data_IF_150587392386
#
_entry.id   IF_150587392386
#
_cell.length_a   1.000
_cell.length_b   1.000
_cell.length_c   1.000
_cell.angle_alpha   90.00
_cell.angle_beta   90.00
_cell.angle_gamma   90.00
#
_symmetry.space_group_name_H-M   'P 1'
#
loop_
_entity.id
_entity.type
_entity.pdbx_description
1 polymer ?
2 polymer ?
3 polymer ?
4 non-polymer ?
5 non-polymer ?
6 non-polymer ?
7 water ?
#
loop_
_entity_poly.entity_id
_entity_poly.type
_entity_poly.pdbx_seq_one_letter_code
_entity_poly.pdbx_strand_id
2 'polydeoxyribonucleotide' '(DT)(DT)(DT)(DC)(DG)(DT)(DC)(DT)(DT)(DC)(DG)(DG)(DC)(DA)(DA)(DT)(DT)' ?
3 'polydeoxyribonucleotide' '(DA)(DA)(DA)(DT)(DT)(DG)(DC)(DC)(DG)(DA)(DA)(DG)(DA)(DC)(DG)(DA)(DA)' ?
#
# COMPACT_ATOMS: atom_id res chain seq x y z
N UNK A 6 13.43 22.46 9.07
CA UNK A 6 13.70 22.54 10.49
C UNK A 6 13.48 21.22 11.21
N UNK A 7 14.58 20.54 11.54
CA UNK A 7 14.49 19.24 12.20
C UNK A 7 13.83 19.35 13.56
N UNK A 8 13.99 20.51 14.23
CA UNK A 8 13.33 20.69 15.52
C UNK A 8 11.81 20.75 15.37
N UNK A 9 11.34 21.41 14.31
CA UNK A 9 9.90 21.46 14.08
C UNK A 9 9.37 20.11 13.62
N UNK A 10 10.13 19.38 12.80
CA UNK A 10 9.66 18.11 12.26
C UNK A 10 9.49 17.08 13.36
N UNK A 11 10.35 17.11 14.38
CA UNK A 11 10.18 16.17 15.49
C UNK A 11 8.92 16.46 16.27
N UNK A 12 8.53 17.73 16.37
CA UNK A 12 7.29 18.08 17.04
C UNK A 12 6.08 17.55 16.28
N UNK A 13 6.14 17.56 14.94
CA UNK A 13 5.04 17.04 14.14
C UNK A 13 4.92 15.53 14.34
N UNK A 14 6.06 14.82 14.42
CA UNK A 14 6.03 13.38 14.58
C UNK A 14 5.46 12.96 15.93
N UNK A 15 5.70 13.75 16.98
CA UNK A 15 5.08 13.48 18.27
C UNK A 15 3.56 13.62 18.16
N UNK A 16 3.09 14.64 17.43
CA UNK A 16 1.66 14.80 17.21
C UNK A 16 1.08 13.63 16.44
N UNK A 17 1.87 13.02 15.56
CA UNK A 17 1.43 11.90 14.74
C UNK A 17 1.56 10.55 15.44
N UNK A 18 2.13 10.52 16.65
CA UNK A 18 2.29 9.26 17.36
C UNK A 18 0.94 8.71 17.80
N UNK A 19 0.74 7.42 17.58
CA UNK A 19 -0.52 6.78 17.93
C UNK A 19 -0.62 6.54 19.42
N UNK A 20 -1.84 6.60 19.93
CA UNK A 20 -2.10 6.30 21.34
C UNK A 20 -2.14 4.79 21.54
N UNK A 21 -1.29 4.29 22.43
CA UNK A 21 -1.24 2.85 22.67
C UNK A 21 -2.56 2.33 23.21
N UNK A 22 -3.29 3.15 23.97
CA UNK A 22 -4.64 2.78 24.38
C UNK A 22 -5.57 2.72 23.17
N UNK A 23 -5.43 3.66 22.24
CA UNK A 23 -6.22 3.60 21.01
C UNK A 23 -5.86 2.39 20.19
N UNK A 24 -4.57 2.06 20.10
CA UNK A 24 -4.14 0.88 19.35
C UNK A 24 -4.76 -0.38 19.95
N UNK A 25 -4.75 -0.50 21.28
CA UNK A 25 -5.24 -1.71 21.92
C UNK A 25 -6.75 -1.88 21.68
N UNK A 26 -7.51 -0.80 21.78
CA UNK A 26 -8.94 -0.89 21.53
C UNK A 26 -9.25 -1.06 20.06
N UNK A 27 -8.47 -0.40 19.19
CA UNK A 27 -8.72 -0.51 17.75
C UNK A 27 -8.33 -1.89 17.23
N UNK A 28 -7.17 -2.38 17.64
CA UNK A 28 -6.74 -3.70 17.19
C UNK A 28 -7.70 -4.78 17.66
N UNK A 29 -8.20 -4.66 18.89
CA UNK A 29 -9.16 -5.64 19.39
C UNK A 29 -10.44 -5.67 18.57
N UNK A 30 -10.93 -4.48 18.18
CA UNK A 30 -12.14 -4.43 17.35
C UNK A 30 -11.89 -5.02 15.97
N UNK A 31 -10.74 -4.69 15.38
CA UNK A 31 -10.44 -5.16 14.03
C UNK A 31 -10.23 -6.67 14.03
N UNK A 32 -9.41 -7.18 14.96
CA UNK A 32 -9.13 -8.61 14.99
C UNK A 32 -10.39 -9.43 15.19
N UNK A 33 -11.29 -8.98 16.06
CA UNK A 33 -12.51 -9.73 16.29
C UNK A 33 -13.39 -9.83 15.06
N UNK A 34 -13.49 -8.74 14.29
CA UNK A 34 -14.29 -8.76 13.07
C UNK A 34 -13.58 -9.54 11.96
N UNK A 35 -12.26 -9.36 11.86
CA UNK A 35 -11.51 -10.05 10.80
C UNK A 35 -11.49 -11.55 11.05
N UNK A 36 -11.26 -11.97 12.30
CA UNK A 36 -11.29 -13.40 12.60
C UNK A 36 -12.66 -14.00 12.37
N UNK A 37 -13.72 -13.21 12.60
CA UNK A 37 -15.07 -13.71 12.34
C UNK A 37 -15.28 -13.97 10.85
N UNK A 38 -14.86 -13.02 10.02
CA UNK A 38 -15.05 -13.17 8.57
C UNK A 38 -14.20 -14.31 8.02
N UNK A 39 -13.00 -14.51 8.58
CA UNK A 39 -12.17 -15.61 8.12
C UNK A 39 -12.79 -16.96 8.43
N UNK A 40 -13.35 -17.11 9.64
CA UNK A 40 -13.98 -18.36 10.01
C UNK A 40 -15.15 -18.69 9.08
N UNK A 41 -15.95 -17.68 8.72
CA UNK A 41 -17.05 -17.91 7.80
C UNK A 41 -16.55 -18.27 6.41
N UNK A 42 -15.59 -17.49 5.90
CA UNK A 42 -15.09 -17.72 4.55
C UNK A 42 -14.40 -19.07 4.41
N UNK A 43 -13.73 -19.54 5.47
CA UNK A 43 -13.10 -20.85 5.43
C UNK A 43 -14.11 -21.98 5.33
N UNK A 44 -15.38 -21.70 5.62
CA UNK A 44 -16.41 -22.73 5.51
C UNK A 44 -16.95 -22.88 4.09
N UNK A 45 -16.60 -21.97 3.18
CA UNK A 45 -17.10 -22.04 1.81
C UNK A 45 -16.14 -22.85 0.94
N UNK A 46 -16.71 -23.60 0.00
CA UNK A 46 -15.89 -24.45 -0.87
C UNK A 46 -14.95 -23.61 -1.72
N UNK A 47 -15.41 -22.46 -2.19
CA UNK A 47 -14.60 -21.63 -3.07
C UNK A 47 -13.46 -20.96 -2.31
N UNK A 48 -13.76 -20.37 -1.16
CA UNK A 48 -12.75 -19.72 -0.32
C UNK A 48 -12.15 -20.66 0.70
N UNK A 49 -11.84 -21.89 0.29
CA UNK A 49 -11.42 -22.93 1.23
C UNK A 49 -10.03 -22.63 1.78
N UNK A 50 -9.08 -22.28 0.91
CA UNK A 50 -7.72 -22.03 1.34
C UNK A 50 -7.44 -20.57 1.63
N UNK A 51 -8.45 -19.85 2.12
CA UNK A 51 -8.29 -18.43 2.38
C UNK A 51 -7.42 -18.21 3.61
N UNK A 52 -6.55 -17.20 3.55
CA UNK A 52 -5.68 -16.89 4.67
C UNK A 52 -5.56 -15.39 4.83
N UNK A 53 -5.08 -14.99 6.01
CA UNK A 53 -4.96 -13.57 6.35
C UNK A 53 -3.56 -13.06 6.03
N UNK A 54 -3.50 -11.90 5.37
CA UNK A 54 -2.26 -11.19 5.14
C UNK A 54 -2.49 -9.73 5.50
N UNK A 55 -1.94 -9.29 6.63
CA UNK A 55 -2.13 -7.92 7.09
C UNK A 55 -1.19 -6.98 6.33
N UNK A 56 -1.77 -5.95 5.72
CA UNK A 56 -1.05 -5.03 4.86
C UNK A 56 -1.29 -3.59 5.34
N UNK A 57 -0.63 -2.65 4.67
CA UNK A 57 -0.93 -1.25 4.90
C UNK A 57 -0.09 -0.61 5.99
N UNK A 58 -0.40 0.68 6.23
CA UNK A 58 0.43 1.51 7.08
C UNK A 58 0.44 1.03 8.53
N UNK A 59 -0.71 0.56 9.03
CA UNK A 59 -0.79 0.16 10.43
C UNK A 59 0.19 -0.97 10.73
N UNK A 60 0.12 -2.04 9.95
CA UNK A 60 1.01 -3.18 10.17
C UNK A 60 2.43 -2.91 9.70
N UNK A 61 2.65 -1.84 8.94
CA UNK A 61 3.99 -1.37 8.62
C UNK A 61 4.50 -0.37 9.65
N UNK A 62 3.69 -0.03 10.66
CA UNK A 62 4.06 0.91 11.71
C UNK A 62 4.37 2.30 11.16
N UNK A 63 3.58 2.74 10.18
CA UNK A 63 3.71 4.07 9.62
C UNK A 63 2.35 4.76 9.56
N UNK A 64 1.39 4.21 10.28
CA UNK A 64 0.10 4.88 10.44
C UNK A 64 0.27 6.10 11.33
N UNK A 65 -0.45 7.17 11.01
CA UNK A 65 -0.29 8.45 11.70
C UNK A 65 -1.63 8.90 12.27
N UNK A 66 -1.55 9.86 13.20
CA UNK A 66 -2.70 10.48 13.84
C UNK A 66 -3.46 9.50 14.73
N UNK A 67 -4.11 8.51 14.13
CA UNK A 67 -4.94 7.58 14.90
C UNK A 67 -5.02 6.26 14.14
N UNK A 68 -5.21 5.14 14.84
CA UNK A 68 -5.41 3.85 14.16
C UNK A 68 -6.85 3.67 13.70
N UNK A 69 -7.25 4.46 12.70
CA UNK A 69 -8.62 4.46 12.22
C UNK A 69 -8.81 3.79 10.86
N UNK A 70 -7.73 3.42 10.18
CA UNK A 70 -7.83 2.77 8.88
C UNK A 70 -6.90 1.56 8.87
N UNK A 71 -7.48 0.38 8.69
CA UNK A 71 -6.73 -0.88 8.62
C UNK A 71 -6.91 -1.48 7.24
N UNK A 72 -5.88 -2.19 6.78
CA UNK A 72 -5.88 -2.83 5.48
C UNK A 72 -5.54 -4.30 5.64
N UNK A 73 -6.48 -5.17 5.31
CA UNK A 73 -6.27 -6.62 5.38
C UNK A 73 -6.43 -7.20 3.98
N UNK A 74 -5.81 -8.35 3.78
CA UNK A 74 -5.78 -9.01 2.48
C UNK A 74 -6.15 -10.48 2.67
N UNK A 75 -7.32 -10.87 2.19
CA UNK A 75 -7.76 -12.26 2.25
C UNK A 75 -7.24 -12.98 1.03
N UNK A 76 -6.23 -13.83 1.22
CA UNK A 76 -5.50 -14.46 0.13
C UNK A 76 -5.94 -15.91 -0.05
N UNK A 77 -6.22 -16.30 -1.28
CA UNK A 77 -6.47 -17.69 -1.65
C UNK A 77 -5.26 -18.25 -2.38
N UNK A 78 -4.75 -19.38 -1.92
CA UNK A 78 -3.70 -20.08 -2.64
C UNK A 78 -4.32 -20.77 -3.85
N UNK A 79 -4.16 -20.17 -5.02
CA UNK A 79 -4.72 -20.75 -6.25
C UNK A 79 -3.64 -21.59 -6.92
N UNK A 80 -3.99 -22.73 -7.50
CA UNK A 80 -2.97 -23.57 -8.15
C UNK A 80 -2.92 -23.39 -9.65
N UNK A 81 -1.79 -23.77 -10.25
CA UNK A 81 -1.66 -23.92 -11.70
C UNK A 81 -2.09 -22.65 -12.44
N UNK A 82 -1.65 -21.50 -11.95
CA UNK A 82 -2.11 -20.23 -12.50
C UNK A 82 -1.37 -19.94 -13.79
N UNK A 83 -2.08 -19.32 -14.73
CA UNK A 83 -1.53 -18.92 -16.03
C UNK A 83 -1.97 -17.48 -16.28
N UNK A 84 -1.02 -16.56 -16.22
CA UNK A 84 -1.32 -15.14 -16.41
C UNK A 84 -1.29 -14.77 -17.89
N UNK A 85 -2.16 -13.83 -18.26
CA UNK A 85 -2.18 -13.26 -19.59
C UNK A 85 -2.28 -11.75 -19.46
N UNK A 86 -1.26 -11.04 -19.94
CA UNK A 86 -1.19 -9.60 -19.74
C UNK A 86 -2.29 -8.89 -20.53
N UNK A 87 -3.01 -8.00 -19.86
CA UNK A 87 -4.05 -7.22 -20.50
C UNK A 87 -3.42 -6.02 -21.21
N UNK A 88 -3.58 -5.98 -22.54
CA UNK A 88 -3.00 -4.92 -23.39
C UNK A 88 -1.50 -4.90 -23.12
N UNK A 89 -0.90 -3.74 -22.83
CA UNK A 89 0.49 -3.67 -22.41
C UNK A 89 0.62 -2.86 -21.14
N UNK A 90 -0.31 -3.09 -20.20
CA UNK A 90 -0.33 -2.33 -18.95
C UNK A 90 0.73 -2.81 -17.97
N UNK A 91 1.30 -4.01 -18.16
CA UNK A 91 2.39 -4.55 -17.36
C UNK A 91 1.96 -4.90 -15.94
N UNK A 92 0.82 -4.39 -15.49
CA UNK A 92 0.35 -4.63 -14.13
C UNK A 92 -1.01 -5.32 -14.05
N UNK A 93 -1.80 -5.30 -15.11
CA UNK A 93 -3.13 -5.90 -15.12
C UNK A 93 -3.11 -7.15 -16.00
N UNK A 94 -3.73 -8.22 -15.52
CA UNK A 94 -3.64 -9.52 -16.15
C UNK A 94 -5.00 -10.21 -16.14
N UNK A 95 -5.14 -11.19 -17.03
CA UNK A 95 -6.23 -12.15 -16.99
C UNK A 95 -5.72 -13.44 -16.36
N UNK A 96 -6.55 -14.05 -15.52
CA UNK A 96 -6.17 -15.25 -14.77
C UNK A 96 -6.70 -16.49 -15.46
N UNK A 97 -5.83 -17.47 -15.67
CA UNK A 97 -6.20 -18.76 -16.26
C UNK A 97 -5.61 -19.87 -15.40
N UNK A 98 -6.00 -21.10 -15.72
CA UNK A 98 -5.57 -22.28 -14.98
C UNK A 98 -4.89 -23.27 -15.91
N UNK A 99 -3.82 -23.89 -15.42
CA UNK A 99 -3.10 -24.90 -16.19
C UNK A 99 -3.73 -26.26 -16.04
N UNK A 105 -11.63 -28.01 -9.96
CA UNK A 105 -11.02 -27.19 -8.92
C UNK A 105 -12.10 -26.40 -8.18
N UNK A 106 -11.76 -25.83 -7.01
CA UNK A 106 -12.79 -25.10 -6.25
C UNK A 106 -13.32 -23.87 -6.96
N UNK A 107 -12.45 -23.10 -7.61
CA UNK A 107 -12.83 -21.84 -8.23
C UNK A 107 -13.47 -22.02 -9.61
N UNK A 108 -13.87 -23.24 -9.97
CA UNK A 108 -14.44 -23.48 -11.29
C UNK A 108 -15.75 -22.73 -11.48
N UNK A 109 -16.46 -22.42 -10.39
CA UNK A 109 -17.71 -21.69 -10.49
C UNK A 109 -17.51 -20.27 -11.01
N UNK A 110 -16.38 -19.66 -10.68
CA UNK A 110 -16.11 -18.28 -11.09
C UNK A 110 -15.55 -18.18 -12.50
N UNK A 111 -15.30 -19.31 -13.17
CA UNK A 111 -14.78 -19.27 -14.53
C UNK A 111 -15.81 -18.70 -15.49
N UNK A 112 -15.38 -17.75 -16.32
CA UNK A 112 -16.17 -17.24 -17.44
C UNK A 112 -15.38 -17.58 -18.70
N UNK A 113 -15.78 -18.65 -19.37
CA UNK A 113 -14.95 -19.19 -20.44
C UNK A 113 -13.76 -19.94 -19.87
N UNK A 114 -12.56 -19.42 -20.10
CA UNK A 114 -11.36 -19.99 -19.52
C UNK A 114 -10.64 -19.03 -18.59
N UNK A 115 -11.17 -17.82 -18.38
CA UNK A 115 -10.55 -16.82 -17.54
C UNK A 115 -11.34 -16.70 -16.24
N UNK A 116 -10.61 -16.49 -15.14
CA UNK A 116 -11.25 -16.37 -13.84
C UNK A 116 -11.92 -15.01 -13.72
N UNK A 117 -13.21 -15.00 -13.44
CA UNK A 117 -13.99 -13.76 -13.40
C UNK A 117 -13.76 -13.08 -12.05
N UNK A 118 -13.05 -11.94 -12.09
CA UNK A 118 -12.91 -11.13 -10.88
C UNK A 118 -14.26 -10.57 -10.45
N UNK A 119 -15.16 -10.33 -11.39
CA UNK A 119 -16.48 -9.80 -11.07
C UNK A 119 -17.30 -10.84 -10.31
N UNK A 120 -17.39 -12.06 -10.84
CA UNK A 120 -18.12 -13.13 -10.15
C UNK A 120 -17.51 -13.41 -8.79
N UNK A 121 -16.18 -13.56 -8.73
CA UNK A 121 -15.52 -13.87 -7.47
C UNK A 121 -15.71 -12.75 -6.46
N UNK A 122 -15.72 -11.50 -6.94
CA UNK A 122 -15.98 -10.36 -6.06
C UNK A 122 -17.42 -10.36 -5.57
N UNK A 123 -18.35 -10.82 -6.40
CA UNK A 123 -19.76 -10.81 -6.02
C UNK A 123 -20.01 -11.75 -4.84
N UNK A 124 -19.49 -12.97 -4.91
CA UNK A 124 -19.67 -13.91 -3.81
C UNK A 124 -18.89 -13.46 -2.58
N UNK A 125 -17.71 -12.89 -2.78
CA UNK A 125 -16.90 -12.38 -1.68
C UNK A 125 -17.65 -11.27 -0.93
N UNK A 126 -18.15 -10.27 -1.66
CA UNK A 126 -18.92 -9.21 -1.03
C UNK A 126 -20.19 -9.75 -0.37
N UNK A 127 -20.86 -10.68 -1.04
CA UNK A 127 -22.13 -11.20 -0.53
C UNK A 127 -21.94 -11.95 0.78
N UNK A 128 -20.92 -12.82 0.84
CA UNK A 128 -20.66 -13.58 2.05
C UNK A 128 -20.29 -12.65 3.19
N UNK A 129 -19.46 -11.64 2.91
CA UNK A 129 -19.06 -10.69 3.94
C UNK A 129 -20.24 -9.82 4.35
N UNK A 130 -21.03 -9.36 3.38
CA UNK A 130 -22.19 -8.52 3.71
C UNK A 130 -23.19 -9.28 4.53
N UNK A 131 -23.47 -10.54 4.17
CA UNK A 131 -24.38 -11.36 4.95
C UNK A 131 -23.88 -11.54 6.38
N UNK A 132 -22.56 -11.54 6.56
CA UNK A 132 -21.97 -11.73 7.89
C UNK A 132 -21.83 -10.42 8.66
N UNK A 133 -21.80 -9.28 7.98
CA UNK A 133 -21.62 -8.00 8.66
C UNK A 133 -22.93 -7.51 9.25
N UNK A 134 -24.05 -7.69 8.53
CA UNK A 134 -25.35 -7.36 9.11
C UNK A 134 -25.61 -8.17 10.37
N UNK A 135 -24.99 -9.35 10.49
CA UNK A 135 -25.12 -10.15 11.70
C UNK A 135 -24.48 -9.44 12.89
N UNK A 136 -23.34 -8.81 12.68
CA UNK A 136 -22.63 -8.12 13.76
C UNK A 136 -23.33 -6.80 14.11
N UNK A 140 -21.85 -4.20 15.63
CA UNK A 140 -21.88 -2.75 15.44
C UNK A 140 -20.94 -2.37 14.29
N UNK A 141 -21.05 -3.10 13.18
CA UNK A 141 -20.23 -2.87 12.00
C UNK A 141 -21.14 -2.82 10.77
N UNK A 142 -20.77 -1.96 9.83
CA UNK A 142 -21.52 -1.76 8.59
C UNK A 142 -20.56 -1.84 7.41
N UNK A 143 -21.04 -2.40 6.31
CA UNK A 143 -20.28 -2.48 5.07
C UNK A 143 -20.53 -1.25 4.20
N UNK A 144 -19.48 -0.78 3.53
CA UNK A 144 -19.62 0.28 2.54
C UNK A 144 -19.04 -0.17 1.19
N UNK A 148 -11.97 0.43 -7.40
CA UNK A 148 -12.63 -0.25 -8.50
C UNK A 148 -12.59 -1.77 -8.37
N UNK A 149 -13.14 -2.25 -7.26
CA UNK A 149 -13.14 -3.66 -6.95
C UNK A 149 -12.09 -4.07 -5.93
N UNK A 150 -11.01 -3.31 -5.81
CA UNK A 150 -9.98 -3.56 -4.80
C UNK A 150 -9.66 -2.23 -4.13
N UNK A 151 -9.95 -2.07 -2.83
CA UNK A 151 -10.47 -3.06 -1.87
C UNK A 151 -11.89 -3.54 -2.18
N UNK A 152 -12.12 -4.84 -1.96
CA UNK A 152 -13.43 -5.42 -2.23
C UNK A 152 -14.50 -4.80 -1.33
N UNK A 153 -14.27 -4.83 -0.02
CA UNK A 153 -15.22 -4.34 0.96
C UNK A 153 -14.51 -3.37 1.89
N UNK A 154 -15.24 -2.36 2.36
CA UNK A 154 -14.78 -1.43 3.37
C UNK A 154 -15.75 -1.47 4.54
N UNK A 155 -15.25 -1.85 5.71
CA UNK A 155 -16.05 -1.90 6.92
C UNK A 155 -15.84 -0.63 7.74
N UNK A 156 -16.90 -0.21 8.43
CA UNK A 156 -16.84 0.90 9.37
C UNK A 156 -17.25 0.38 10.74
N UNK A 157 -16.27 0.21 11.62
CA UNK A 157 -16.49 -0.35 12.95
C UNK A 157 -16.78 0.80 13.91
N UNK A 158 -17.99 0.80 14.48
CA UNK A 158 -18.36 1.74 15.55
C UNK A 158 -18.19 3.20 15.13
N UNK A 159 -18.31 3.47 13.83
CA UNK A 159 -18.20 4.80 13.25
C UNK A 159 -16.85 5.45 13.50
N UNK A 160 -15.87 4.70 13.99
CA UNK A 160 -14.54 5.23 14.29
C UNK A 160 -13.44 4.64 13.41
N UNK A 161 -13.53 3.36 13.06
CA UNK A 161 -12.44 2.63 12.44
C UNK A 161 -12.93 2.04 11.11
N UNK A 162 -12.17 2.28 10.05
CA UNK A 162 -12.46 1.71 8.73
C UNK A 162 -11.45 0.62 8.42
N UNK A 163 -11.93 -0.46 7.81
CA UNK A 163 -11.09 -1.62 7.49
C UNK A 163 -11.31 -1.97 6.03
N UNK A 164 -10.26 -1.86 5.22
CA UNK A 164 -10.32 -2.24 3.81
C UNK A 164 -9.97 -3.72 3.69
N UNK A 165 -10.88 -4.49 3.10
CA UNK A 165 -10.70 -5.92 2.90
C UNK A 165 -10.51 -6.17 1.42
N UNK A 166 -9.35 -6.73 1.07
CA UNK A 166 -8.98 -6.94 -0.32
C UNK A 166 -8.94 -8.43 -0.61
N UNK A 167 -9.72 -8.86 -1.61
CA UNK A 167 -9.60 -10.22 -2.12
C UNK A 167 -8.30 -10.34 -2.90
N UNK A 168 -7.62 -11.48 -2.76
CA UNK A 168 -6.34 -11.66 -3.41
C UNK A 168 -6.10 -13.12 -3.71
N UNK A 169 -5.55 -13.37 -4.91
CA UNK A 169 -5.08 -14.70 -5.28
C UNK A 169 -3.60 -14.80 -4.95
N UNK A 170 -3.19 -15.95 -4.41
CA UNK A 170 -1.80 -16.21 -4.09
C UNK A 170 -1.22 -17.17 -5.11
N UNK A 171 -0.18 -16.74 -5.83
CA UNK A 171 0.53 -17.57 -6.77
C UNK A 171 1.97 -17.72 -6.28
N UNK A 172 2.35 -18.94 -5.93
CA UNK A 172 3.71 -19.23 -5.52
C UNK A 172 4.67 -19.37 -6.69
N UNK A 173 4.20 -19.10 -7.91
CA UNK A 173 5.04 -19.17 -9.09
C UNK A 173 6.05 -18.02 -9.09
N UNK A 174 6.97 -18.07 -10.05
CA UNK A 174 7.90 -16.97 -10.25
C UNK A 174 7.14 -15.71 -10.65
N UNK A 175 7.69 -14.56 -10.27
CA UNK A 175 7.01 -13.30 -10.54
C UNK A 175 6.92 -13.06 -12.05
N UNK A 176 5.87 -12.38 -12.50
CA UNK A 176 5.72 -12.11 -13.94
C UNK A 176 6.89 -11.33 -14.51
N UNK A 177 7.00 -11.36 -15.84
CA UNK A 177 8.14 -10.76 -16.52
C UNK A 177 8.21 -9.25 -16.31
N UNK A 178 7.08 -8.61 -16.04
CA UNK A 178 7.06 -7.16 -15.86
C UNK A 178 7.83 -6.72 -14.61
N UNK A 179 8.00 -7.62 -13.65
CA UNK A 179 8.72 -7.32 -12.42
C UNK A 179 10.20 -7.66 -12.51
N UNK A 180 10.68 -8.08 -13.67
CA UNK A 180 12.06 -8.54 -13.80
C UNK A 180 13.04 -7.46 -13.37
N UNK A 181 12.81 -6.22 -13.78
CA UNK A 181 13.71 -5.12 -13.48
C UNK A 181 13.22 -4.26 -12.31
N UNK A 182 12.24 -4.75 -11.54
CA UNK A 182 11.76 -4.03 -10.38
C UNK A 182 12.45 -4.48 -9.11
N UNK A 183 11.96 -3.96 -7.99
CA UNK A 183 12.48 -4.25 -6.66
C UNK A 183 14.00 -4.13 -6.63
N UNK A 184 14.47 -2.94 -7.01
CA UNK A 184 15.90 -2.67 -7.16
C UNK A 184 16.49 -2.31 -5.80
N UNK A 185 16.71 -3.35 -5.00
CA UNK A 185 17.18 -3.22 -3.63
C UNK A 185 18.59 -3.80 -3.46
N UNK A 186 19.27 -4.11 -4.56
CA UNK A 186 20.52 -4.88 -4.47
C UNK A 186 21.59 -4.10 -3.69
N UNK A 187 21.73 -2.81 -3.97
CA UNK A 187 22.72 -2.00 -3.27
C UNK A 187 22.19 -1.47 -1.94
N UNK A 188 20.94 -1.77 -1.58
CA UNK A 188 20.35 -1.31 -0.34
C UNK A 188 20.11 -2.49 0.62
N UNK A 189 19.17 -3.37 0.31
CA UNK A 189 18.87 -4.50 1.19
C UNK A 189 19.65 -5.75 0.82
N UNK A 190 20.43 -5.71 -0.27
CA UNK A 190 21.35 -6.74 -0.75
C UNK A 190 20.72 -7.62 -1.83
N UNK A 191 21.55 -8.14 -2.74
CA UNK A 191 21.06 -9.06 -3.76
C UNK A 191 20.59 -10.36 -3.13
N UNK A 192 21.19 -10.76 -2.01
CA UNK A 192 20.73 -11.94 -1.30
C UNK A 192 19.28 -11.79 -0.84
N UNK A 193 18.92 -10.60 -0.35
CA UNK A 193 17.57 -10.38 0.13
C UNK A 193 16.59 -10.27 -1.02
N UNK A 194 17.02 -9.67 -2.14
CA UNK A 194 16.15 -9.59 -3.30
C UNK A 194 15.84 -10.99 -3.84
N UNK A 195 16.81 -11.90 -3.77
CA UNK A 195 16.57 -13.26 -4.23
C UNK A 195 15.54 -13.97 -3.35
N UNK A 196 15.63 -13.78 -2.02
CA UNK A 196 14.69 -14.43 -1.12
C UNK A 196 13.30 -13.79 -1.21
N UNK A 197 13.25 -12.46 -1.38
CA UNK A 197 11.95 -11.79 -1.49
C UNK A 197 11.21 -12.21 -2.75
N UNK A 198 11.93 -12.27 -3.88
CA UNK A 198 11.29 -12.70 -5.12
C UNK A 198 11.00 -14.20 -5.15
N UNK A 199 11.41 -14.94 -4.12
CA UNK A 199 11.00 -16.34 -4.01
C UNK A 199 9.64 -16.49 -3.34
N UNK A 200 9.23 -15.51 -2.55
CA UNK A 200 7.91 -15.50 -1.94
C UNK A 200 6.84 -15.37 -3.02
N UNK A 201 5.59 -15.72 -2.72
CA UNK A 201 4.53 -15.60 -3.71
C UNK A 201 4.23 -14.14 -4.03
N UNK A 202 3.53 -13.95 -5.16
CA UNK A 202 2.97 -12.67 -5.53
C UNK A 202 1.45 -12.77 -5.53
N UNK A 203 0.79 -11.63 -5.48
CA UNK A 203 -0.65 -11.59 -5.29
C UNK A 203 -1.34 -10.81 -6.39
N UNK A 204 -2.55 -11.25 -6.71
CA UNK A 204 -3.41 -10.62 -7.71
C UNK A 204 -4.70 -10.18 -7.02
N UNK A 205 -5.06 -8.93 -7.20
CA UNK A 205 -6.27 -8.38 -6.59
C UNK A 205 -7.23 -7.96 -7.70
N UNK A 206 -8.54 -8.10 -7.51
CA UNK A 206 -9.49 -7.70 -8.56
C UNK A 206 -9.56 -6.18 -8.72
N UNK A 207 -8.95 -5.68 -9.79
CA UNK A 207 -8.93 -4.25 -10.08
C UNK A 207 -9.18 -4.08 -11.58
N UNK A 208 -10.16 -3.27 -11.94
CA UNK A 208 -10.50 -3.08 -13.34
C UNK A 208 -9.71 -1.92 -13.92
N UNK A 209 -9.38 -2.05 -15.21
CA UNK A 209 -8.58 -1.06 -15.91
C UNK A 209 -9.44 -0.17 -16.80
N UNK A 216 -12.55 -2.57 -18.75
CA UNK A 216 -12.51 -4.02 -18.60
C UNK A 216 -12.50 -4.40 -17.13
N UNK A 217 -13.50 -5.17 -16.70
CA UNK A 217 -13.70 -5.46 -15.28
C UNK A 217 -13.33 -6.90 -14.92
N UNK A 218 -12.69 -7.65 -15.81
CA UNK A 218 -12.23 -9.00 -15.50
C UNK A 218 -10.72 -9.07 -15.33
N UNK A 219 -10.08 -7.94 -15.05
CA UNK A 219 -8.64 -7.86 -14.88
C UNK A 219 -8.26 -7.94 -13.41
N UNK A 220 -7.09 -8.51 -13.16
CA UNK A 220 -6.48 -8.55 -11.84
C UNK A 220 -5.17 -7.77 -11.88
N UNK A 221 -4.85 -7.09 -10.77
CA UNK A 221 -3.65 -6.29 -10.66
C UNK A 221 -2.67 -6.95 -9.70
N UNK A 222 -1.38 -6.88 -10.04
CA UNK A 222 -0.35 -7.43 -9.19
C UNK A 222 -0.28 -6.68 -7.87
N UNK A 223 -0.07 -7.43 -6.78
CA UNK A 223 0.07 -6.85 -5.45
C UNK A 223 1.31 -7.42 -4.79
N UNK A 224 2.05 -6.56 -4.11
CA UNK A 224 3.25 -6.93 -3.36
C UNK A 224 3.25 -6.25 -2.01
N UNK A 225 2.07 -6.13 -1.41
CA UNK A 225 1.95 -5.47 -0.11
C UNK A 225 2.72 -6.22 0.98
N UNK A 226 2.83 -7.54 0.85
CA UNK A 226 3.62 -8.31 1.81
C UNK A 226 5.11 -7.96 1.71
N UNK A 227 5.60 -7.74 0.49
CA UNK A 227 6.99 -7.33 0.33
C UNK A 227 7.20 -5.91 0.83
N UNK A 228 6.21 -5.04 0.63
CA UNK A 228 6.31 -3.67 1.15
C UNK A 228 6.35 -3.67 2.67
N UNK A 229 5.54 -4.53 3.30
CA UNK A 229 5.56 -4.61 4.75
C UNK A 229 6.88 -5.16 5.25
N UNK A 230 7.39 -6.21 4.59
CA UNK A 230 8.65 -6.81 5.01
C UNK A 230 9.81 -5.83 4.84
N UNK A 231 9.83 -5.08 3.73
CA UNK A 231 10.90 -4.12 3.52
C UNK A 231 10.88 -3.05 4.60
N UNK A 232 9.69 -2.53 4.91
CA UNK A 232 9.59 -1.43 5.86
C UNK A 232 9.98 -1.86 7.28
N UNK A 233 9.72 -3.11 7.66
CA UNK A 233 10.09 -3.60 8.97
C UNK A 233 11.49 -4.19 9.03
N UNK A 234 12.18 -4.30 7.89
CA UNK A 234 13.57 -4.74 7.81
C UNK A 234 14.23 -3.88 6.73
N UNK A 235 14.48 -2.61 7.06
CA UNK A 235 14.65 -1.56 6.07
C UNK A 235 16.08 -1.06 5.92
N UNK A 236 17.00 -1.47 6.79
CA UNK A 236 18.32 -0.91 6.82
C UNK A 236 19.35 -1.68 6.01
N UNK A 237 20.39 -0.95 5.61
CA UNK A 237 21.61 -1.61 5.11
C UNK A 237 22.20 -2.51 6.18
N UNK A 238 22.34 -1.98 7.40
CA UNK A 238 22.74 -2.79 8.53
C UNK A 238 21.60 -3.71 8.98
N UNK A 239 21.97 -4.93 9.35
CA UNK A 239 20.97 -5.86 9.87
C UNK A 239 20.41 -5.40 11.21
N UNK A 240 21.17 -4.62 11.97
CA UNK A 240 20.75 -4.14 13.28
C UNK A 240 20.09 -2.76 13.24
N UNK A 241 19.72 -2.28 12.06
CA UNK A 241 19.15 -0.95 11.95
C UNK A 241 17.87 -0.84 12.77
N UNK A 242 17.77 0.22 13.57
CA UNK A 242 16.66 0.52 14.45
C UNK A 242 16.45 -0.55 15.53
N UNK A 243 17.44 -1.41 15.77
CA UNK A 243 17.36 -2.37 16.86
C UNK A 243 17.94 -1.83 18.16
N UNK A 244 18.75 -0.78 18.10
CA UNK A 244 19.35 -0.19 19.28
C UNK A 244 19.37 1.32 19.12
N UNK A 245 19.68 2.02 20.22
CA UNK A 245 19.68 3.48 20.18
C UNK A 245 20.72 4.03 19.23
N UNK A 246 21.85 3.34 19.08
CA UNK A 246 22.93 3.85 18.24
C UNK A 246 22.58 3.81 16.75
N UNK A 247 21.65 2.96 16.34
CA UNK A 247 21.33 2.75 14.94
C UNK A 247 19.88 3.08 14.62
N UNK A 248 19.37 4.17 15.20
CA UNK A 248 18.00 4.60 14.93
C UNK A 248 18.01 5.54 13.72
N UNK A 249 17.50 5.06 12.59
CA UNK A 249 17.37 5.87 11.40
C UNK A 249 16.00 6.57 11.37
N UNK A 250 15.84 7.47 10.41
CA UNK A 250 14.61 8.24 10.27
C UNK A 250 13.85 7.91 9.00
N UNK A 251 14.03 6.69 8.46
CA UNK A 251 13.31 6.29 7.26
C UNK A 251 11.81 6.35 7.47
N UNK A 252 11.32 5.68 8.53
CA UNK A 252 9.88 5.65 8.78
C UNK A 252 9.36 7.03 9.15
N UNK A 253 10.16 7.83 9.86
CA UNK A 253 9.74 9.19 10.19
C UNK A 253 9.53 10.02 8.94
N UNK A 254 10.40 9.85 7.94
CA UNK A 254 10.26 10.59 6.69
C UNK A 254 9.00 10.16 5.94
N UNK A 255 8.71 8.86 5.94
CA UNK A 255 7.49 8.38 5.29
C UNK A 255 6.26 8.94 6.00
N UNK A 256 6.26 8.94 7.34
CA UNK A 256 5.16 9.53 8.09
C UNK A 256 4.96 10.98 7.73
N UNK A 257 6.05 11.75 7.64
CA UNK A 257 5.94 13.17 7.32
C UNK A 257 5.41 13.38 5.91
N UNK A 258 5.82 12.53 4.97
CA UNK A 258 5.32 12.63 3.61
C UNK A 258 3.84 12.28 3.54
N UNK A 259 3.42 11.23 4.28
CA UNK A 259 2.02 10.88 4.33
C UNK A 259 1.19 11.99 4.95
N UNK A 260 1.71 12.63 6.00
CA UNK A 260 1.00 13.72 6.64
C UNK A 260 0.93 14.95 5.74
N UNK A 261 2.00 15.22 5.01
CA UNK A 261 2.01 16.37 4.10
C UNK A 261 0.92 16.24 3.04
N UNK A 262 0.81 15.06 2.44
CA UNK A 262 -0.24 14.83 1.44
C UNK A 262 -1.63 14.83 2.08
N UNK A 263 -1.74 14.25 3.28
CA UNK A 263 -3.03 14.24 3.96
C UNK A 263 -3.49 15.65 4.30
N UNK A 264 -2.57 16.49 4.78
CA UNK A 264 -2.94 17.85 5.13
C UNK A 264 -3.25 18.70 3.90
N UNK A 265 -2.59 18.41 2.78
CA UNK A 265 -2.85 19.17 1.57
C UNK A 265 -4.19 18.77 0.94
N UNK A 266 -4.49 17.47 0.92
CA UNK A 266 -5.77 17.01 0.38
C UNK A 266 -6.94 17.55 1.20
N UNK A 267 -6.76 17.69 2.51
CA UNK A 267 -7.81 18.26 3.35
C UNK A 267 -7.91 19.77 3.16
N UNK A 268 -6.75 20.45 3.04
CA UNK A 268 -6.74 21.89 2.87
C UNK A 268 -7.39 22.31 1.56
N UNK A 269 -7.29 21.47 0.52
CA UNK A 269 -7.84 21.76 -0.80
C UNK A 269 -8.91 20.75 -1.19
N UNK A 270 -9.70 20.29 -0.22
CA UNK A 270 -10.74 19.30 -0.50
C UNK A 270 -11.85 19.89 -1.35
N UNK A 271 -12.10 21.20 -1.25
CA UNK A 271 -13.14 21.82 -2.05
C UNK A 271 -12.80 21.77 -3.54
N UNK A 272 -11.52 21.91 -3.87
CA UNK A 272 -11.06 21.63 -5.22
C UNK A 272 -10.86 20.13 -5.40
N UNK A 273 -10.87 19.68 -6.64
CA UNK A 273 -10.82 18.26 -6.95
C UNK A 273 -9.47 17.80 -7.49
N UNK A 274 -8.44 18.63 -7.38
CA UNK A 274 -7.15 18.29 -7.99
C UNK A 274 -6.46 17.15 -7.26
N UNK A 275 -6.44 17.19 -5.93
CA UNK A 275 -5.70 16.20 -5.15
C UNK A 275 -6.49 14.92 -4.88
N UNK A 276 -7.67 14.76 -5.49
CA UNK A 276 -8.48 13.58 -5.25
C UNK A 276 -7.83 12.33 -5.84
N UNK A 277 -7.02 12.48 -6.88
CA UNK A 277 -6.36 11.33 -7.50
C UNK A 277 -5.10 10.91 -6.76
N UNK A 278 -4.55 11.77 -5.92
CA UNK A 278 -3.32 11.43 -5.20
C UNK A 278 -3.64 10.64 -3.94
N UNK A 279 -2.87 9.57 -3.72
CA UNK A 279 -3.04 8.69 -2.58
C UNK A 279 -1.71 8.54 -1.85
N UNK A 280 -1.79 7.98 -0.64
CA UNK A 280 -0.59 7.74 0.15
C UNK A 280 0.32 6.69 -0.47
N UNK A 281 -0.21 5.85 -1.36
CA UNK A 281 0.63 4.87 -2.04
C UNK A 281 1.60 5.54 -3.00
N UNK A 282 1.20 6.67 -3.59
CA UNK A 282 2.14 7.46 -4.38
C UNK A 282 3.31 7.92 -3.52
N UNK A 283 3.01 8.41 -2.31
CA UNK A 283 4.05 8.82 -1.37
C UNK A 283 4.89 7.62 -0.95
N UNK A 284 4.24 6.49 -0.66
CA UNK A 284 4.99 5.32 -0.20
C UNK A 284 5.88 4.77 -1.31
N UNK A 285 5.36 4.71 -2.54
CA UNK A 285 6.17 4.26 -3.67
C UNK A 285 7.37 5.19 -3.87
N UNK A 286 7.13 6.49 -3.81
CA UNK A 286 8.23 7.45 -3.95
C UNK A 286 9.25 7.28 -2.83
N UNK A 287 8.79 6.93 -1.63
CA UNK A 287 9.71 6.73 -0.51
C UNK A 287 10.62 5.55 -0.76
N UNK A 288 10.08 4.45 -1.30
CA UNK A 288 10.91 3.29 -1.61
C UNK A 288 11.98 3.64 -2.63
N UNK A 289 11.66 4.53 -3.58
CA UNK A 289 12.65 4.95 -4.56
C UNK A 289 13.75 5.78 -3.92
N UNK A 290 13.39 6.65 -2.97
CA UNK A 290 14.39 7.43 -2.26
C UNK A 290 15.31 6.52 -1.46
N UNK A 291 14.77 5.42 -0.93
CA UNK A 291 15.62 4.47 -0.20
C UNK A 291 16.61 3.79 -1.15
N UNK A 292 16.19 3.49 -2.38
CA UNK A 292 17.12 2.98 -3.37
C UNK A 292 18.19 4.01 -3.70
N UNK A 293 17.80 5.28 -3.82
CA UNK A 293 18.76 6.33 -4.12
C UNK A 293 19.71 6.59 -2.96
N UNK A 294 19.28 6.30 -1.73
CA UNK A 294 20.09 6.50 -0.53
C UNK A 294 20.14 5.18 0.23
N UNK A 295 21.00 4.26 -0.20
CA UNK A 295 20.96 2.90 0.38
C UNK A 295 21.57 2.80 1.76
N UNK A 296 22.43 3.73 2.15
CA UNK A 296 23.18 3.61 3.40
C UNK A 296 22.37 4.18 4.57
N UNK A 297 22.51 3.54 5.73
CA UNK A 297 21.84 4.03 6.93
C UNK A 297 22.40 5.38 7.38
N UNK A 298 23.67 5.65 7.05
CA UNK A 298 24.23 6.95 7.35
C UNK A 298 23.52 8.05 6.58
N UNK A 299 22.98 7.74 5.41
CA UNK A 299 22.16 8.67 4.64
C UNK A 299 20.76 8.85 5.22
N UNK A 300 20.44 8.16 6.31
CA UNK A 300 19.16 8.31 6.99
C UNK A 300 19.37 8.55 8.48
N UNK A 301 20.45 9.24 8.84
CA UNK A 301 20.75 9.49 10.24
C UNK A 301 19.65 10.33 10.88
N UNK A 302 19.39 10.06 12.16
CA UNK A 302 18.34 10.78 12.87
C UNK A 302 18.62 12.28 12.94
N UNK A 303 19.90 12.64 13.08
CA UNK A 303 20.27 14.05 13.15
C UNK A 303 19.94 14.81 11.87
N UNK A 304 19.83 14.11 10.74
CA UNK A 304 19.58 14.71 9.44
C UNK A 304 18.12 14.57 9.01
N UNK A 305 17.18 14.57 9.96
CA UNK A 305 15.78 14.35 9.63
C UNK A 305 15.28 15.39 8.62
N UNK A 306 15.67 16.65 8.79
CA UNK A 306 15.23 17.67 7.86
C UNK A 306 15.82 17.49 6.47
N UNK A 307 17.08 17.06 6.40
CA UNK A 307 17.70 16.79 5.11
C UNK A 307 17.08 15.56 4.45
N UNK A 308 16.84 14.50 5.24
CA UNK A 308 16.25 13.29 4.68
C UNK A 308 14.83 13.53 4.22
N UNK A 309 14.06 14.31 4.99
CA UNK A 309 12.70 14.63 4.58
C UNK A 309 12.68 15.46 3.31
N UNK A 310 13.67 16.35 3.15
CA UNK A 310 13.74 17.16 1.94
C UNK A 310 14.11 16.31 0.73
N UNK A 311 14.91 15.25 0.94
CA UNK A 311 15.15 14.30 -0.14
C UNK A 311 13.85 13.68 -0.63
N UNK A 312 12.99 13.28 0.31
CA UNK A 312 11.70 12.70 -0.07
C UNK A 312 10.82 13.73 -0.76
N UNK A 313 10.84 14.97 -0.30
CA UNK A 313 10.07 16.03 -0.94
C UNK A 313 10.65 16.34 -2.33
N UNK A 314 11.97 16.44 -2.43
CA UNK A 314 12.59 16.76 -3.71
C UNK A 314 12.32 15.67 -4.75
N UNK A 315 12.42 14.41 -4.33
CA UNK A 315 12.15 13.32 -5.26
C UNK A 315 10.69 13.32 -5.70
N UNK A 316 9.77 13.57 -4.76
CA UNK A 316 8.35 13.54 -5.10
C UNK A 316 8.01 14.69 -6.05
N UNK A 317 8.66 15.84 -5.88
CA UNK A 317 8.45 16.93 -6.83
C UNK A 317 8.95 16.55 -8.22
N UNK A 318 10.08 15.84 -8.29
CA UNK A 318 10.60 15.40 -9.59
C UNK A 318 9.62 14.47 -10.29
N UNK A 319 8.95 13.59 -9.53
CA UNK A 319 7.96 12.70 -10.12
C UNK A 319 6.76 13.48 -10.63
N UNK A 320 6.31 14.47 -9.87
CA UNK A 320 5.18 15.29 -10.29
C UNK A 320 5.53 16.07 -11.56
N UNK A 321 6.70 16.72 -11.57
CA UNK A 321 7.06 17.58 -12.69
C UNK A 321 7.28 16.78 -13.96
N UNK A 322 7.95 15.63 -13.87
CA UNK A 322 8.22 14.80 -15.02
C UNK A 322 7.09 13.82 -15.32
N UNK A 323 6.06 13.77 -14.48
CA UNK A 323 4.91 12.88 -14.67
C UNK A 323 5.36 11.42 -14.74
N UNK A 324 6.32 11.05 -13.90
CA UNK A 324 6.89 9.70 -13.91
C UNK A 324 7.11 9.24 -12.48
N UNK A 325 6.36 8.22 -12.06
CA UNK A 325 6.54 7.59 -10.75
C UNK A 325 6.33 6.10 -10.95
N UNK A 326 7.43 5.37 -11.10
CA UNK A 326 7.35 3.95 -11.42
C UNK A 326 6.86 3.14 -10.21
N UNK A 327 5.94 2.21 -10.46
CA UNK A 327 5.63 1.20 -9.47
C UNK A 327 6.90 0.48 -9.05
N UNK A 328 7.14 0.44 -7.75
CA UNK A 328 8.42 -0.06 -7.23
C UNK A 328 8.71 -1.48 -7.67
N UNK A 329 7.67 -2.26 -7.99
CA UNK A 329 7.85 -3.64 -8.43
C UNK A 329 7.65 -3.83 -9.92
N UNK A 330 6.96 -2.90 -10.58
CA UNK A 330 6.73 -2.94 -12.01
C UNK A 330 7.22 -1.62 -12.61
N UNK A 331 8.46 -1.58 -13.11
CA UNK A 331 9.03 -0.29 -13.55
C UNK A 331 8.28 0.34 -14.70
N UNK A 332 7.73 -0.44 -15.62
CA UNK A 332 7.05 0.11 -16.78
C UNK A 332 5.64 0.62 -16.49
N UNK A 333 5.15 0.45 -15.25
CA UNK A 333 3.84 0.96 -14.86
C UNK A 333 4.05 2.31 -14.19
N UNK A 334 3.54 3.37 -14.82
CA UNK A 334 3.73 4.74 -14.35
C UNK A 334 2.47 5.17 -13.60
N UNK A 335 2.59 5.30 -12.28
CA UNK A 335 1.49 5.74 -11.46
C UNK A 335 1.09 7.19 -11.75
N UNK A 336 2.02 8.00 -12.26
CA UNK A 336 1.72 9.36 -12.64
C UNK A 336 1.46 9.51 -14.14
N UNK A 337 0.99 8.44 -14.78
CA UNK A 337 0.67 8.51 -16.21
C UNK A 337 -0.45 9.51 -16.46
N UNK A 338 -0.47 10.06 -17.67
CA UNK A 338 -1.50 11.03 -18.03
C UNK A 338 -2.89 10.39 -18.06
N UNK A 339 -2.96 9.09 -18.33
CA UNK A 339 -4.24 8.40 -18.33
C UNK A 339 -4.81 8.24 -16.93
N UNK A 340 -3.98 8.38 -15.91
CA UNK A 340 -4.39 8.15 -14.52
C UNK A 340 -4.61 9.44 -13.74
N UNK A 341 -3.76 10.45 -13.94
CA UNK A 341 -3.85 11.72 -13.22
C UNK A 341 -3.68 12.87 -14.21
N UNK A 342 -4.51 13.90 -14.06
CA UNK A 342 -4.45 15.05 -14.93
C UNK A 342 -3.18 15.86 -14.70
N UNK A 343 -2.71 16.52 -15.75
CA UNK A 343 -1.52 17.37 -15.64
C UNK A 343 -1.75 18.53 -14.69
N UNK A 344 -2.95 19.11 -14.72
CA UNK A 344 -3.26 20.22 -13.82
C UNK A 344 -3.25 19.78 -12.36
N UNK A 345 -3.60 18.52 -12.09
CA UNK A 345 -3.53 18.03 -10.72
C UNK A 345 -2.08 17.91 -10.25
N UNK A 346 -1.19 17.45 -11.13
CA UNK A 346 0.21 17.33 -10.78
C UNK A 346 0.85 18.70 -10.61
N UNK A 347 0.52 19.65 -11.50
CA UNK A 347 1.06 20.99 -11.39
C UNK A 347 0.53 21.71 -10.15
N UNK A 348 -0.72 21.43 -9.78
CA UNK A 348 -1.29 22.02 -8.56
C UNK A 348 -0.56 21.52 -7.33
N UNK A 349 -0.39 20.20 -7.22
CA UNK A 349 0.32 19.65 -6.07
C UNK A 349 1.79 20.06 -6.08
N UNK A 350 2.39 20.15 -7.27
CA UNK A 350 3.75 20.67 -7.37
C UNK A 350 3.82 22.09 -6.82
N UNK A 351 2.85 22.93 -7.20
CA UNK A 351 2.85 24.32 -6.77
C UNK A 351 2.69 24.43 -5.26
N UNK A 352 1.77 23.64 -4.68
CA UNK A 352 1.50 23.73 -3.25
C UNK A 352 2.66 23.20 -2.43
N UNK A 353 3.28 22.09 -2.86
CA UNK A 353 4.40 21.54 -2.11
C UNK A 353 5.57 22.51 -2.11
N UNK A 354 5.82 23.16 -3.24
CA UNK A 354 6.90 24.14 -3.30
C UNK A 354 6.62 25.32 -2.40
N UNK A 355 5.38 25.80 -2.38
CA UNK A 355 5.01 26.86 -1.43
C UNK A 355 5.17 26.37 0.00
N UNK A 356 4.66 25.17 0.29
CA UNK A 356 4.75 24.63 1.64
C UNK A 356 6.20 24.52 2.10
N UNK A 357 7.09 24.05 1.22
CA UNK A 357 8.49 23.91 1.59
C UNK A 357 9.13 25.27 1.86
N UNK A 358 8.80 26.27 1.05
CA UNK A 358 9.40 27.59 1.19
C UNK A 358 8.90 28.36 2.40
N UNK A 359 7.92 27.83 3.15
CA UNK A 359 7.38 28.52 4.32
C UNK A 359 7.33 27.62 5.53
N UNK A 360 8.28 26.69 5.64
CA UNK A 360 8.41 25.80 6.80
C UNK A 360 7.16 24.95 7.01
N UNK A 361 6.53 24.55 5.90
CA UNK A 361 5.37 23.66 5.89
C UNK A 361 4.26 24.13 6.84
N UNK A 362 3.50 25.16 6.47
CA UNK A 362 2.42 25.62 7.34
C UNK A 362 1.31 24.61 7.57
N UNK A 363 1.09 23.67 6.64
CA UNK A 363 -0.01 22.71 6.82
C UNK A 363 0.23 21.80 8.02
N UNK A 364 1.48 21.71 8.49
CA UNK A 364 1.74 20.90 9.67
C UNK A 364 1.15 21.54 10.93
N UNK A 365 1.23 22.85 11.04
CA UNK A 365 0.61 23.54 12.17
C UNK A 365 -0.90 23.48 12.09
N UNK A 366 -1.46 23.74 10.91
CA UNK A 366 -2.90 23.76 10.68
C UNK A 366 -3.62 24.70 11.64
#
# INVERSE_FOLDING_TARGET
SDAAPGASKLRAVLEKLKLSRDDISTAAGMVNGVVDHLLRRLKCDSAFRGVGLLNTGSYYEHVKISAPNEFDVMFKLEVPRIQLEEYSNTRAYYFVKFKRNPKENPLSQFLEGEILSASKMLSKFRKIIKEEINDIKDTDVIMKRKRGGSPAVTLLISEKISVDITLALESKSSWPASTQEGLRIQNWLSAKVRKQLRLKPFYLVPKHAKEGNGFQEETWRLSFSHIEKEILNNHGKSKTCCENKEEKCCRKDCLKLMKYLLEQLKERFKDKKHLDKFSSYHVKTAFFHVCTQNPQDSQWDRKDLGLCFDNCVTYFLQCLRTEKLENYFIPEFNLFSSNLIDKRSKEFLTKQIEYERNNEFPVFDEF
#
